data_IF_430668324487
#
_entry.id   IF_430668324487
#
_cell.length_a   1.000
_cell.length_b   1.000
_cell.length_c   1.000
_cell.angle_alpha   90.00
_cell.angle_beta   90.00
_cell.angle_gamma   90.00
#
_symmetry.space_group_name_H-M   'P 1'
#
loop_
_entity.id
_entity.type
_entity.pdbx_description
1 polymer ?
#
# COMPACT_ATOMS: atom_id res chain seq x y z
N UNK A 1 4.14 4.60 -27.43
CA UNK A 1 4.33 4.09 -26.45
C UNK A 1 4.52 4.75 -25.92
N UNK A 2 3.80 4.53 -25.16
CA UNK A 2 3.39 5.43 -24.42
C UNK A 2 4.06 4.85 -23.38
N UNK A 3 4.62 4.46 -23.04
CA UNK A 3 5.36 3.82 -22.22
C UNK A 3 5.10 5.07 -21.25
N UNK A 4 5.32 5.67 -20.92
CA UNK A 4 5.06 6.10 -20.05
C UNK A 4 4.42 6.14 -18.79
N UNK A 5 3.94 5.07 -18.78
CA UNK A 5 3.15 5.42 -17.65
C UNK A 5 4.17 4.16 -16.49
N UNK A 6 4.82 3.57 -16.77
CA UNK A 6 5.78 2.75 -15.69
C UNK A 6 6.78 4.34 -15.32
N UNK A 7 6.95 4.74 -15.98
CA UNK A 7 7.88 5.76 -15.29
C UNK A 7 7.55 7.08 -14.52
N UNK A 8 6.31 6.55 -14.32
CA UNK A 8 5.31 7.77 -13.32
C UNK A 8 4.75 7.18 -12.15
N UNK A 9 5.07 5.65 -11.59
CA UNK A 9 5.07 5.50 -10.52
C UNK A 9 5.90 5.91 -9.55
N UNK A 10 5.58 7.12 -8.78
CA UNK A 10 6.09 8.28 -8.35
C UNK A 10 6.10 8.66 -7.10
N UNK A 11 6.78 9.07 -6.37
CA UNK A 11 5.19 10.24 -5.54
C UNK A 11 4.99 11.17 -5.91
N UNK A 12 3.72 11.67 -5.84
CA UNK A 12 2.99 12.58 -6.05
C UNK A 12 2.73 13.72 -5.16
N UNK A 13 3.72 14.25 -5.22
CA UNK A 13 3.50 16.13 -4.31
C UNK A 13 2.12 16.56 -4.22
N UNK A 14 1.65 16.68 -5.48
CA UNK A 14 0.37 17.35 -5.15
C UNK A 14 -0.95 16.67 -4.37
N UNK A 15 -0.89 15.94 -3.71
CA UNK A 15 -1.34 14.99 -2.53
C UNK A 15 -0.98 14.93 -1.91
N UNK A 16 -1.43 14.76 -0.38
CA UNK A 16 -1.06 15.07 1.16
C UNK A 16 -1.31 13.81 1.82
N UNK A 17 -2.10 13.09 1.13
CA UNK A 17 -2.26 12.00 1.61
C UNK A 17 -2.31 11.01 0.87
N UNK A 18 -1.43 9.62 0.91
CA UNK A 18 -0.65 8.53 0.09
C UNK A 18 -0.98 7.12 1.12
N UNK A 19 -2.29 6.78 0.02
CA UNK A 19 -2.67 5.18 0.46
C UNK A 19 -1.84 4.45 -0.27
N UNK A 20 -1.39 3.53 0.16
CA UNK A 20 0.08 2.38 -0.80
C UNK A 20 -0.56 1.26 -0.56
N UNK A 21 -1.28 0.82 -1.64
CA UNK A 21 -1.49 -1.15 -1.29
C UNK A 21 -0.47 -1.77 -2.40
N UNK A 22 -0.21 -2.92 -1.40
CA UNK A 22 0.85 -3.65 -1.99
C UNK A 22 1.05 -5.29 -1.81
N UNK A 23 1.41 -6.04 -2.31
CA UNK A 23 1.74 -7.52 -2.13
C UNK A 23 3.06 -7.60 -1.44
N UNK A 24 3.29 -8.65 -0.61
CA UNK A 24 4.60 -8.70 -0.53
C UNK A 24 6.03 -7.81 -0.72
N UNK A 25 6.17 -8.77 -2.03
CA UNK A 25 7.37 -7.59 -2.60
C UNK A 25 6.86 -5.84 -3.17
N UNK A 26 5.45 -6.55 -3.65
CA UNK A 26 5.08 -5.03 -3.94
C UNK A 26 4.84 -3.80 -2.78
N UNK A 27 5.60 -3.91 -2.01
CA UNK A 27 5.64 -2.38 -1.24
C UNK A 27 7.48 -2.14 -1.13
N UNK A 28 7.95 -2.51 -2.24
CA UNK A 28 9.39 -1.90 -2.16
C UNK A 28 9.60 -0.52 -2.43
N UNK A 29 8.16 -0.20 -3.78
CA UNK A 29 8.81 1.47 -4.30
C UNK A 29 7.66 1.98 -2.81
N UNK A 30 6.85 1.55 -2.50
CA UNK A 30 6.64 2.74 -1.65
C UNK A 30 7.97 2.88 -0.17
N UNK A 31 8.74 1.90 0.06
CA UNK A 31 9.60 1.94 0.73
C UNK A 31 10.89 2.87 0.70
N UNK A 32 11.27 3.00 -0.95
CA UNK A 32 11.63 3.88 -1.49
C UNK A 32 11.51 5.36 -1.52
N UNK A 33 10.19 5.51 -2.09
CA UNK A 33 9.27 6.99 -1.81
C UNK A 33 9.37 7.17 -0.61
N UNK A 34 9.03 6.36 0.90
CA UNK A 34 9.07 7.00 2.56
C UNK A 34 10.65 7.31 2.29
N UNK A 35 11.59 6.95 2.11
CA UNK A 35 12.87 7.29 2.09
C UNK A 35 13.45 8.39 1.91
N UNK A 36 13.00 8.18 0.49
CA UNK A 36 13.10 9.64 -0.39
C UNK A 36 12.60 11.08 0.25
N UNK A 37 11.14 10.59 1.00
CA UNK A 37 10.82 12.04 1.39
C UNK A 37 11.30 12.28 3.18
N UNK A 38 11.70 11.29 3.48
CA UNK A 38 12.86 11.22 4.98
C UNK A 38 13.98 12.10 4.29
N UNK A 39 14.55 11.62 3.81
CA UNK A 39 16.35 12.32 2.85
C UNK A 39 15.47 14.20 2.67
N UNK A 40 14.63 14.19 2.18
CA UNK A 40 14.16 15.43 1.73
C UNK A 40 13.37 16.51 2.71
N UNK A 41 13.22 15.86 4.13
CA UNK A 41 12.54 16.28 4.75
C UNK A 41 11.38 17.10 4.26
N UNK A 42 10.73 15.83 3.87
CA UNK A 42 9.15 16.55 3.33
C UNK A 42 8.40 16.82 4.49
N UNK A 43 7.61 17.59 4.30
CA UNK A 43 6.27 17.79 4.95
C UNK A 43 5.32 18.34 4.56
N UNK A 44 4.31 17.82 5.80
CA UNK A 44 2.40 17.50 5.10
C UNK A 44 2.08 16.68 4.16
N UNK A 45 2.77 15.66 4.58
CA UNK A 45 2.66 14.46 3.88
C UNK A 45 2.24 13.45 4.89
N UNK A 46 1.50 12.04 4.72
CA UNK A 46 1.20 10.85 5.96
C UNK A 46 1.28 9.94 4.54
N UNK A 47 1.74 8.94 4.81
CA UNK A 47 2.04 7.78 3.83
C UNK A 47 1.35 6.93 4.79
N UNK A 48 0.46 5.93 4.19
CA UNK A 48 -0.60 4.98 5.07
C UNK A 48 -0.46 3.64 3.97
N UNK A 49 1.09 2.66 4.39
CA UNK A 49 1.22 1.83 3.49
C UNK A 49 0.23 0.30 4.08
N UNK A 50 -0.13 -0.04 3.76
CA UNK A 50 -1.30 -1.52 3.19
C UNK A 50 -0.17 -2.72 2.98
N UNK A 51 0.31 -3.36 3.51
CA UNK A 51 0.54 -4.81 3.07
C UNK A 51 -0.52 -6.43 3.34
N UNK A 52 -0.14 -6.49 2.22
CA UNK A 52 -1.21 -8.06 2.15
C UNK A 52 -0.02 -9.60 1.56
N UNK A 53 -0.20 -10.57 2.53
CA UNK A 53 0.11 -11.69 1.59
C UNK A 53 -0.66 -12.52 2.83
N UNK A 54 -0.24 -14.10 1.79
CA UNK A 54 -0.91 -15.36 2.01
C UNK A 54 -0.78 -15.68 3.76
N UNK A 55 0.32 -15.04 4.10
CA UNK A 55 1.27 -15.94 5.40
C UNK A 55 1.83 -15.13 6.10
N UNK A 56 1.67 -14.97 7.48
CA UNK A 56 2.33 -13.77 8.33
C UNK A 56 3.97 -13.74 7.99
N UNK A 57 4.37 -15.01 8.04
CA UNK A 57 6.30 -15.04 7.35
C UNK A 57 6.45 -14.81 6.31
N UNK A 58 5.37 -14.11 5.43
CA UNK A 58 6.03 -14.10 4.01
C UNK A 58 6.33 -12.10 3.64
N UNK A 59 5.86 -11.21 4.79
CA UNK A 59 5.57 -9.80 4.90
C UNK A 59 7.36 -9.36 4.53
N UNK A 60 7.54 -8.69 4.06
CA UNK A 60 8.71 -7.87 3.53
C UNK A 60 9.17 -6.16 3.75
N UNK A 61 10.30 -6.24 4.62
CA UNK A 61 9.77 -4.40 4.76
C UNK A 61 9.15 -4.30 6.37
N UNK A 62 8.68 -5.31 6.84
CA UNK A 62 7.84 -5.27 7.51
C UNK A 62 8.21 -4.56 8.86
N UNK A 63 9.51 -4.84 9.19
CA UNK A 63 10.30 -4.45 10.09
C UNK A 63 10.43 -2.82 10.37
N UNK A 64 10.88 -2.49 9.39
CA UNK A 64 11.03 -1.03 8.79
C UNK A 64 10.37 -0.22 9.07
N UNK A 65 9.02 -0.89 8.41
CA UNK A 65 7.90 0.45 8.66
C UNK A 65 7.40 0.20 9.97
N UNK A 66 7.04 -0.92 10.43
CA UNK A 66 7.07 -0.58 11.70
C UNK A 66 7.56 0.11 13.04
N UNK A 67 8.76 0.20 12.57
CA UNK A 67 9.92 1.27 13.35
C UNK A 67 9.30 2.67 13.04
N UNK A 68 8.89 3.07 11.93
CA UNK A 68 8.84 4.39 11.13
C UNK A 68 7.25 5.31 11.55
N UNK A 69 6.79 3.85 11.48
CA UNK A 69 5.49 3.96 12.34
C UNK A 69 5.50 4.61 13.91
N UNK A 70 6.09 3.93 14.49
CA UNK A 70 6.08 3.81 15.75
C UNK A 70 7.39 5.54 16.41
N UNK A 71 8.01 5.43 14.87
CA UNK A 71 8.73 6.95 15.61
C UNK A 71 8.43 7.72 15.11
N UNK A 72 7.59 7.83 13.76
CA UNK A 72 7.41 8.92 13.19
C UNK A 72 5.98 8.70 12.93
N UNK A 73 4.90 8.62 14.05
CA UNK A 73 3.21 8.52 13.79
C UNK A 73 2.96 9.55 12.55
N UNK A 74 3.27 10.83 12.93
CA UNK A 74 2.36 11.75 11.74
C UNK A 74 3.34 11.39 10.17
N UNK A 75 4.15 10.71 10.19
CA UNK A 75 4.47 10.15 8.55
C UNK A 75 3.85 9.57 8.01
N UNK A 76 4.04 7.97 8.63
CA UNK A 76 4.21 6.86 8.16
C UNK A 76 2.93 5.85 9.77
N UNK A 77 1.68 5.21 8.79
CA UNK A 77 0.93 4.30 9.36
C UNK A 77 0.86 3.13 8.56
N UNK A 78 1.43 1.93 9.12
CA UNK A 78 1.40 0.33 8.52
C UNK A 78 0.30 -0.50 8.96
N UNK A 79 -0.46 -1.25 7.68
CA UNK A 79 -1.36 -2.02 8.18
C UNK A 79 -0.66 -3.30 7.71
N UNK A 80 -0.57 -4.73 8.07
CA UNK A 80 -0.56 -6.14 7.66
C UNK A 80 -1.86 -6.75 7.57
N UNK A 81 -1.95 -7.72 6.08
CA UNK A 81 -2.93 -8.31 6.33
C UNK A 81 -2.79 -9.80 5.71
N UNK A 82 -3.59 -10.87 6.52
CA UNK A 82 -3.09 -11.99 5.56
C UNK A 82 -4.74 -12.90 5.26
N UNK A 83 -4.47 -13.54 4.09
CA UNK A 83 -5.19 -13.92 3.49
C UNK A 83 -6.07 -14.87 3.43
N UNK A 84 -5.38 -16.11 4.60
CA UNK A 84 -5.05 -17.43 5.04
C UNK A 84 -5.58 -17.52 6.42
N UNK A 85 -6.19 -16.91 7.18
CA UNK A 85 -6.07 -17.08 8.76
C UNK A 85 -6.31 -18.08 9.01
N UNK A 86 -6.81 -19.35 8.82
CA UNK A 86 -6.87 -20.21 9.32
C UNK A 86 -5.63 -21.54 8.65
N UNK A 87 -4.95 -20.66 8.15
CA UNK A 87 -3.68 -21.77 7.76
C UNK A 87 -2.88 -22.17 8.91
N UNK A 88 -2.04 -23.02 8.92
CA UNK A 88 -1.49 -23.52 10.39
C UNK A 88 -0.30 -22.25 10.37
N UNK A 89 0.39 -21.45 9.21
CA UNK A 89 1.51 -20.45 9.42
C UNK A 89 0.99 -19.40 9.77
N UNK A 90 -0.38 -19.34 10.51
CA UNK A 90 -1.11 -18.15 10.66
C UNK A 90 -1.61 -18.08 12.15
N UNK A 91 -0.91 -19.11 12.83
CA UNK A 91 -1.99 -19.73 14.25
C UNK A 91 -1.64 -18.51 15.04
N UNK A 92 -0.50 -18.18 15.46
CA UNK A 92 -0.20 -16.76 15.88
C UNK A 92 -0.75 -15.68 15.38
N UNK A 93 -1.32 -15.51 13.97
CA UNK A 93 -1.75 -14.29 13.48
C UNK A 93 -3.40 -13.62 14.69
N UNK A 94 -2.93 -12.26 14.79
CA UNK A 94 -4.14 -11.87 15.72
C UNK A 94 -4.54 -10.03 14.90
N UNK A 95 -3.78 -9.98 13.56
CA UNK A 95 -4.44 -8.92 13.37
C UNK A 95 -5.40 -8.89 12.24
N UNK A 96 -5.27 -7.88 11.38
CA UNK A 96 -6.46 -7.89 10.17
C UNK A 96 -6.23 -9.02 9.46
N UNK A 97 -7.56 -9.71 8.68
CA UNK A 97 -7.41 -10.75 7.62
C UNK A 97 -8.52 -10.31 6.92
N UNK A 98 -8.06 -10.90 5.60
CA UNK A 98 -8.55 -10.62 4.05
C UNK A 98 -7.88 -10.38 2.92
N UNK A 99 -7.87 -10.29 2.11
CA UNK A 99 -6.96 -9.88 0.93
C UNK A 99 -7.28 -8.56 0.77
N UNK A 100 -5.68 -7.46 0.98
CA UNK A 100 -5.61 -6.14 0.88
C UNK A 100 -6.12 -5.19 0.23
N UNK A 101 -6.71 -5.99 -1.43
CA UNK A 101 -8.19 -4.89 -1.33
C UNK A 101 -9.20 -4.84 -1.00
N UNK A 102 -9.51 -5.87 -0.52
CA UNK A 102 -11.08 -5.89 0.00
C UNK A 102 -11.04 -4.93 1.69
N UNK A 103 -9.74 -4.53 2.19
CA UNK A 103 -10.19 -3.85 3.20
C UNK A 103 -10.23 -2.47 2.88
N UNK A 104 -9.55 -1.56 1.53
CA UNK A 104 -9.67 -0.93 1.06
C UNK A 104 -10.67 0.39 1.16
N UNK A 105 -11.60 0.13 1.32
CA UNK A 105 -12.83 0.91 1.43
C UNK A 105 -12.98 0.79 3.18
N UNK A 106 -12.31 0.35 3.99
CA UNK A 106 -12.96 0.40 5.13
C UNK A 106 -11.79 1.54 6.14
N UNK A 107 -10.36 1.25 5.12
CA UNK A 107 -9.76 1.75 6.01
C UNK A 107 -9.30 3.45 5.61
N UNK A 108 -10.35 3.34 4.06
CA UNK A 108 -10.35 5.01 3.83
C UNK A 108 -11.64 5.52 4.79
N UNK A 109 -12.33 4.97 5.25
CA UNK A 109 -13.19 5.52 6.20
C UNK A 109 -12.89 5.95 7.32
N UNK A 110 -11.90 4.66 8.27
CA UNK A 110 -11.21 4.69 9.31
C UNK A 110 -10.41 5.74 9.35
N UNK A 111 -9.48 6.14 8.31
CA UNK A 111 -8.82 6.75 8.13
C UNK A 111 -9.19 8.63 8.06
N UNK A 112 -10.45 8.33 7.78
CA UNK A 112 -11.14 9.37 6.91
C UNK A 112 -10.66 10.28 5.75
N UNK A 113 -9.95 9.75 4.90
CA UNK A 113 -8.79 10.35 3.61
C UNK A 113 -9.86 10.45 2.88
N UNK A 114 -9.72 11.55 2.30
CA UNK A 114 -10.16 12.60 1.47
C UNK A 114 -10.03 12.37 0.38
N UNK A 115 -11.28 11.93 -0.83
CA UNK A 115 -10.67 11.33 -2.18
C UNK A 115 -10.03 12.79 -2.90
N UNK A 116 -10.10 14.11 -2.28
CA UNK A 116 -9.67 15.65 -3.57
C UNK A 116 -8.47 15.57 -3.33
N UNK A 117 -7.83 14.50 -1.83
CA UNK A 117 -6.63 14.64 -1.69
C UNK A 117 -5.66 13.96 -1.52
N UNK A 118 -5.93 12.53 -1.90
CA UNK A 118 -5.46 11.54 -1.56
C UNK A 118 -4.97 10.56 -3.03
N UNK A 119 -3.51 10.70 -3.12
CA UNK A 119 -3.30 9.56 -4.15
C UNK A 119 -3.19 8.00 -3.57
N UNK A 120 -3.76 7.31 -4.51
CA UNK A 120 -4.16 6.23 -4.08
C UNK A 120 -3.12 4.72 -4.77
N UNK A 121 -1.99 4.38 -4.51
CA UNK A 121 -0.72 3.54 -5.22
C UNK A 121 -1.29 2.03 -5.57
N UNK A 122 -1.13 1.31 -6.14
CA UNK A 122 -1.42 -0.15 -6.01
C UNK A 122 -0.31 -0.33 -6.83
N UNK A 123 0.74 -1.27 -6.16
CA UNK A 123 1.39 -2.00 -6.42
C UNK A 123 1.66 -3.60 -6.55
N UNK A 124 1.58 -4.58 -7.43
CA UNK A 124 1.49 -5.91 -7.54
C UNK A 124 0.69 -6.54 -8.42
N UNK A 125 0.29 -7.42 -7.43
CA UNK A 125 -0.84 -8.72 -8.13
C UNK A 125 -1.76 -7.96 -9.46
N UNK A 126 -2.12 -8.46 -10.51
CA UNK A 126 -2.98 -7.64 -11.25
C UNK A 126 -4.39 -7.95 -10.99
N UNK A 127 -4.60 -9.11 -10.57
CA UNK A 127 -5.79 -8.77 -9.75
C UNK A 127 -6.55 -8.04 -8.70
N UNK A 128 -5.17 -8.20 -7.83
CA UNK A 128 -5.56 -6.86 -6.50
C UNK A 128 -5.89 -5.39 -6.91
N UNK A 129 -5.14 -5.24 -8.31
CA UNK A 129 -5.15 -3.81 -8.73
C UNK A 129 -6.62 -3.74 -9.20
N UNK A 130 -7.08 -4.54 -9.70
CA UNK A 130 -8.51 -4.17 -11.02
C UNK A 130 -9.20 -4.42 -10.05
N UNK A 131 -9.40 -5.08 -8.77
CA UNK A 131 -10.70 -4.85 -7.59
C UNK A 131 -10.88 -3.79 -7.23
N UNK A 132 -9.07 -3.04 -7.05
CA UNK A 132 -9.33 -1.43 -6.24
C UNK A 132 -10.35 -0.52 -7.28
N UNK A 133 -9.74 -0.89 -8.85
CA UNK A 133 -10.67 0.10 -9.41
C UNK A 133 -11.91 -0.44 -9.74
N UNK A 134 -12.25 -1.00 -9.52
CA UNK A 134 -13.82 -1.81 -9.42
C UNK A 134 -14.43 -1.33 -7.94
N UNK A 135 -14.29 -1.35 -6.99
CA UNK A 135 -14.61 -0.70 -5.33
C UNK A 135 -14.62 0.59 -5.30
N UNK A 136 -13.26 1.44 -5.62
CA UNK A 136 -13.36 2.74 -5.79
C UNK A 136 -13.75 3.33 -7.23
N UNK A 137 -14.81 4.54 -6.62
CA UNK A 137 -15.62 5.16 -8.05
C UNK A 137 -14.87 6.40 -8.18
N UNK A 138 -15.36 7.08 -9.63
CA UNK A 138 -14.74 7.74 -10.31
C UNK A 138 -13.91 8.74 -9.47
N UNK A 139 -13.13 9.40 -9.94
CA UNK A 139 -12.45 10.66 -8.68
C UNK A 139 -11.24 10.48 -8.48
N UNK A 140 -11.00 9.05 -7.95
CA UNK A 140 -9.83 8.68 -7.16
C UNK A 140 -8.80 9.02 -7.85
N UNK A 141 -7.65 9.38 -7.74
CA UNK A 141 -6.39 8.91 -8.06
C UNK A 141 -5.90 8.17 -8.22
N UNK A 142 -5.48 7.32 -8.72
CA UNK A 142 -4.76 5.84 -8.79
C UNK A 142 -3.62 6.12 -9.55
N UNK A 143 -2.67 5.64 -9.01
CA UNK A 143 -1.15 5.11 -9.27
C UNK A 143 -1.30 3.58 -9.42
N UNK A 144 -0.36 3.21 -10.51
CA UNK A 144 -0.63 1.67 -10.37
C UNK A 144 0.72 1.24 -10.97
N UNK A 145 1.59 0.20 -10.62
CA UNK A 145 2.26 -0.71 -11.08
C UNK A 145 2.22 -1.92 -10.87
N UNK A 146 2.07 -2.98 -12.46
CA UNK A 146 1.83 -4.17 -12.07
C UNK A 146 2.78 -5.36 -12.70
N UNK A 147 3.09 -6.06 -11.40
CA UNK A 147 4.11 -7.11 -11.77
C UNK A 147 3.44 -8.24 -12.46
N UNK A 148 4.59 -8.49 -13.62
CA UNK A 148 4.47 -9.52 -14.48
C UNK A 148 4.59 -10.70 -13.75
N UNK A 149 4.23 -11.49 -13.99
CA UNK A 149 4.12 -13.94 -13.39
C UNK A 149 4.40 -13.79 -14.45
N UNK A 150 5.83 -14.22 -15.04
CA UNK A 150 5.81 -14.92 -16.50
C UNK A 150 5.34 -16.35 -16.20
N UNK A 151 6.06 -16.82 -15.16
CA UNK A 151 5.94 -18.39 -14.86
C UNK A 151 4.10 -18.84 -14.93
N UNK A 152 3.32 -17.49 -14.70
CA UNK A 152 1.98 -18.03 -14.49
C UNK A 152 1.08 -18.22 -16.10
#
# INVERSE_FOLDING_TARGET
MRPRAKGLFVFQPQFHHHLMLGTVTGVAPYVSMIRQAQKDNVRGHHFYVMEGASHQDEFVYDSELDRLAERQPELVTFVTTVSRPDAERNRSWNGPTGRVNTLIEEYIQRWSLPKSDTAVYLCGNPGMIEDVHERLDDGWQIFEERFWKEEE
#
